data_IF_324265693087
#
_entry.id   IF_324265693087
#
_cell.length_a   1.000
_cell.length_b   1.000
_cell.length_c   1.000
_cell.angle_alpha   90.00
_cell.angle_beta   90.00
_cell.angle_gamma   90.00
#
_symmetry.space_group_name_H-M   'P 1'
#
loop_
_entity.id
_entity.type
_entity.pdbx_description
1 polymer ?
#
# COMPACT_ATOMS: atom_id res chain seq x y z
N UNK A 1 -26.90 48.43 -6.43
CA UNK A 1 -26.74 47.46 -7.37
C UNK A 1 -26.49 45.85 -6.75
N UNK A 2 -25.60 46.21 -5.70
CA UNK A 2 -25.21 44.74 -4.70
C UNK A 2 -26.14 43.88 -4.34
N UNK A 3 -27.07 44.78 -3.38
CA UNK A 3 -28.25 43.86 -2.93
C UNK A 3 -29.21 43.37 -4.19
N UNK A 4 -29.58 43.81 -4.86
CA UNK A 4 -30.32 43.79 -6.22
C UNK A 4 -29.77 42.19 -7.09
N UNK A 5 -28.61 41.94 -7.02
CA UNK A 5 -27.57 41.24 -7.23
C UNK A 5 -28.16 39.79 -6.02
N UNK A 6 -28.10 40.08 -5.31
CA UNK A 6 -27.85 39.25 -3.89
C UNK A 6 -29.33 39.03 -3.76
N UNK A 7 -30.44 39.39 -4.20
CA UNK A 7 -32.04 38.97 -3.97
C UNK A 7 -31.88 37.99 -5.69
N UNK A 8 -31.61 38.49 -6.36
CA UNK A 8 -31.47 37.58 -7.84
C UNK A 8 -30.93 36.53 -7.37
N UNK A 9 -29.62 36.66 -6.75
CA UNK A 9 -29.02 35.08 -6.77
C UNK A 9 -29.48 34.21 -5.51
N UNK A 10 -30.46 34.63 -4.50
CA UNK A 10 -31.07 34.05 -3.85
C UNK A 10 -32.68 33.59 -4.77
N UNK A 11 -32.86 34.12 -5.53
CA UNK A 11 -34.24 33.75 -6.10
C UNK A 11 -33.81 32.21 -6.78
N UNK A 12 -32.31 32.44 -7.75
CA UNK A 12 -32.15 31.28 -8.16
C UNK A 12 -31.42 30.24 -7.67
N UNK A 13 -30.81 30.21 -6.24
CA UNK A 13 -30.50 29.25 -5.58
C UNK A 13 -31.56 28.53 -5.02
N UNK A 14 -32.99 29.66 -4.50
CA UNK A 14 -34.31 28.66 -4.54
C UNK A 14 -35.13 27.85 -5.67
N UNK A 15 -34.64 28.58 -6.48
CA UNK A 15 -35.91 27.86 -8.10
C UNK A 15 -34.85 27.01 -8.29
N UNK A 16 -33.76 26.60 -8.17
CA UNK A 16 -32.95 25.68 -8.69
C UNK A 16 -32.33 24.50 -7.56
N UNK A 17 -32.63 24.90 -5.99
CA UNK A 17 -32.53 23.57 -5.14
C UNK A 17 -33.03 22.51 -5.37
N UNK A 18 -34.13 22.01 -5.73
CA UNK A 18 -33.89 20.69 -5.49
C UNK A 18 -32.99 19.89 -7.10
N UNK A 19 -33.11 20.73 -7.83
CA UNK A 19 -32.11 20.25 -9.08
C UNK A 19 -30.79 20.23 -8.70
N UNK A 20 -30.33 21.02 -7.74
CA UNK A 20 -28.59 21.27 -7.37
C UNK A 20 -28.77 20.01 -6.36
N UNK A 21 -29.58 19.78 -5.55
CA UNK A 21 -29.94 18.40 -4.69
C UNK A 21 -29.91 17.13 -5.29
N UNK A 22 -31.09 17.11 -5.99
CA UNK A 22 -30.91 15.82 -6.80
C UNK A 22 -29.41 15.47 -7.68
N UNK A 23 -29.11 16.72 -7.90
CA UNK A 23 -27.42 16.55 -9.16
C UNK A 23 -26.18 15.94 -8.04
N UNK A 24 -26.22 16.59 -6.86
CA UNK A 24 -25.22 16.59 -5.88
C UNK A 24 -25.80 14.68 -5.62
N UNK A 25 -26.55 14.35 -5.36
CA UNK A 25 -27.07 13.20 -4.51
C UNK A 25 -26.50 12.43 -5.52
N UNK A 26 -27.00 12.41 -7.08
CA UNK A 26 -26.22 11.45 -7.99
C UNK A 26 -24.56 11.66 -8.08
N UNK A 27 -24.26 12.65 -8.18
CA UNK A 27 -22.90 12.92 -7.74
C UNK A 27 -22.14 11.58 -6.72
N UNK A 28 -22.90 12.13 -5.33
CA UNK A 28 -22.47 10.78 -4.21
C UNK A 28 -22.72 9.88 -4.61
N UNK A 29 -23.86 9.55 -5.23
CA UNK A 29 -24.21 7.97 -5.55
C UNK A 29 -23.28 7.43 -6.45
N UNK A 30 -22.77 8.00 -7.60
CA UNK A 30 -22.09 7.59 -8.91
C UNK A 30 -20.69 7.24 -8.71
N UNK A 31 -20.42 5.73 -8.41
CA UNK A 31 -19.09 5.16 -8.05
C UNK A 31 -18.00 6.14 -9.12
N UNK A 32 -18.49 6.40 -10.52
CA UNK A 32 -17.71 6.62 -11.45
C UNK A 32 -16.68 7.94 -11.17
N UNK A 33 -17.45 8.14 -10.18
CA UNK A 33 -16.88 9.52 -9.96
C UNK A 33 -15.64 9.37 -8.76
N UNK A 34 -15.79 8.71 -7.86
CA UNK A 34 -14.61 8.21 -6.97
C UNK A 34 -13.62 7.17 -8.19
N UNK A 35 -14.17 6.50 -8.91
CA UNK A 35 -12.84 5.87 -9.73
C UNK A 35 -12.28 6.81 -10.76
N UNK A 36 -12.43 8.14 -10.79
CA UNK A 36 -11.67 8.93 -11.60
C UNK A 36 -10.35 9.59 -10.84
N UNK A 37 -9.39 8.30 -11.83
CA UNK A 37 -8.06 8.34 -11.55
C UNK A 37 -7.76 9.90 -11.81
N UNK A 38 -7.03 10.49 -10.15
CA UNK A 38 -6.51 11.46 -9.97
C UNK A 38 -5.35 11.96 -11.23
N UNK A 39 -5.80 13.22 -11.75
CA UNK A 39 -4.59 13.17 -12.74
C UNK A 39 -3.39 13.81 -12.45
N UNK A 40 -2.78 13.53 -11.12
CA UNK A 40 -1.74 14.24 -11.09
C UNK A 40 -1.91 13.89 -9.28
N UNK A 41 -0.64 13.69 -8.68
CA UNK A 41 -0.38 13.02 -7.03
C UNK A 41 -0.87 13.94 -6.28
N UNK A 42 -1.14 15.56 -6.56
CA UNK A 42 -1.42 16.35 -5.68
C UNK A 42 -3.03 16.92 -5.87
N UNK A 43 -3.88 16.43 -6.27
CA UNK A 43 -4.74 16.48 -7.10
C UNK A 43 -6.03 16.33 -5.87
N UNK A 44 -6.25 17.71 -5.50
CA UNK A 44 -7.67 17.66 -4.51
C UNK A 44 -6.71 18.34 -2.83
N UNK A 45 -5.47 18.33 -2.80
CA UNK A 45 -4.59 18.77 -1.83
C UNK A 45 -4.01 19.69 -1.51
N UNK A 46 -4.02 20.83 -2.58
CA UNK A 46 -3.65 21.89 -2.40
C UNK A 46 -4.51 23.40 -2.47
N UNK A 47 -4.04 23.76 -2.02
CA UNK A 47 -4.70 25.07 -0.90
C UNK A 47 -3.90 26.68 -1.57
N UNK A 48 -5.16 27.76 -1.78
CA UNK A 48 -4.29 28.85 -1.87
C UNK A 48 -4.22 29.45 -0.56
N UNK A 49 -2.51 29.88 -0.72
CA UNK A 49 -1.93 30.86 0.52
C UNK A 49 -3.53 31.66 1.04
N UNK A 50 -4.06 32.91 0.19
CA UNK A 50 -4.72 34.02 -0.22
C UNK A 50 -5.98 33.66 0.28
N UNK A 51 -6.73 32.79 -0.19
CA UNK A 51 -7.78 32.87 0.00
C UNK A 51 -8.59 31.50 0.29
N UNK A 52 -7.58 30.96 0.85
CA UNK A 52 -8.23 29.01 1.59
C UNK A 52 -8.41 28.63 0.35
N UNK A 53 -9.28 29.03 -0.97
CA UNK A 53 -9.76 27.96 -2.01
C UNK A 53 -8.30 27.12 -2.58
N UNK A 54 -9.71 26.13 -3.59
CA UNK A 54 -8.56 24.96 -4.02
C UNK A 54 -7.28 25.77 -5.41
N UNK A 55 -6.26 24.56 -5.09
CA UNK A 55 -5.80 25.11 -6.49
C UNK A 55 -5.70 24.18 -7.29
N UNK A 56 -5.89 24.25 -8.30
CA UNK A 56 -6.80 23.07 -9.60
C UNK A 56 -6.17 23.25 -10.34
N UNK A 57 -5.74 21.91 -11.45
CA UNK A 57 -5.03 21.85 -12.44
C UNK A 57 -5.80 22.18 -13.73
N UNK A 58 -4.58 23.08 -14.43
CA UNK A 58 -5.55 23.24 -15.64
C UNK A 58 -4.55 23.04 -16.86
N UNK A 59 -5.10 23.48 -18.24
CA UNK A 59 -4.53 22.67 -19.51
C UNK A 59 -3.15 22.72 -19.87
N UNK A 60 -2.73 23.70 -18.80
CA UNK A 60 -1.03 23.44 -19.28
C UNK A 60 0.25 23.06 -18.04
N UNK A 61 -0.61 21.71 -17.43
CA UNK A 61 0.15 21.03 -16.44
C UNK A 61 0.12 21.76 -15.23
N UNK A 62 -0.34 22.97 -15.03
CA UNK A 62 -0.11 24.43 -14.25
C UNK A 62 -1.10 24.31 -13.03
N UNK A 63 -0.60 24.63 -12.16
CA UNK A 63 -1.69 24.60 -10.50
C UNK A 63 -2.04 25.96 -10.43
N UNK A 64 -2.83 26.44 -10.40
CA UNK A 64 -3.53 27.95 -10.30
C UNK A 64 -4.17 28.22 -9.11
N UNK A 65 -4.75 29.02 -8.65
CA UNK A 65 -5.89 29.66 -7.84
C UNK A 65 -6.78 29.17 -8.34
N UNK A 66 -8.38 28.33 -8.08
CA UNK A 66 -9.38 28.52 -8.99
C UNK A 66 -10.33 29.56 -8.84
N UNK A 67 -10.39 30.27 -7.42
CA UNK A 67 -11.22 31.64 -7.43
C UNK A 67 -10.28 32.87 -7.97
N UNK A 68 -9.36 32.71 -8.46
CA UNK A 68 -8.34 33.74 -8.98
C UNK A 68 -8.84 33.57 -10.42
N UNK A 69 -9.25 32.15 -11.53
CA UNK A 69 -9.10 32.03 -12.29
C UNK A 69 -10.67 32.12 -12.85
N UNK A 70 -11.52 31.56 -11.92
CA UNK A 70 -12.68 31.31 -12.47
C UNK A 70 -13.80 32.86 -12.30
N UNK A 71 -13.32 33.71 -11.11
CA UNK A 71 -13.99 34.76 -10.92
C UNK A 71 -13.44 36.17 -10.62
N UNK A 72 -12.18 35.90 -10.63
CA UNK A 72 -11.31 36.76 -10.19
C UNK A 72 -11.11 37.38 -8.45
N UNK A 73 -11.77 36.62 -7.38
CA UNK A 73 -12.36 36.87 -6.47
C UNK A 73 -11.02 36.74 -5.34
N UNK A 74 -10.18 36.53 -5.97
CA UNK A 74 -8.64 35.96 -5.28
C UNK A 74 -7.72 36.88 -6.16
N UNK A 75 -7.00 37.42 -5.55
CA UNK A 75 -5.42 38.35 -6.19
C UNK A 75 -4.30 37.71 -6.71
N UNK A 76 -4.37 36.43 -6.15
CA UNK A 76 -3.38 35.38 -6.54
C UNK A 76 -3.71 35.09 -8.04
N UNK A 77 -2.65 35.67 -8.83
CA UNK A 77 -2.02 35.14 -10.50
C UNK A 77 -1.18 33.78 -10.17
N UNK A 78 -0.26 33.70 -9.17
CA UNK A 78 0.58 33.37 -9.16
C UNK A 78 0.33 31.42 -9.71
N UNK A 79 0.87 30.93 -10.51
CA UNK A 79 0.74 29.41 -11.30
C UNK A 79 2.51 28.87 -10.97
N UNK A 80 2.03 27.21 -10.74
CA UNK A 80 3.09 26.53 -10.32
C UNK A 80 3.14 25.35 -11.41
N UNK A 81 3.96 24.78 -11.93
CA UNK A 81 4.33 23.91 -12.86
C UNK A 81 3.50 22.34 -11.84
N UNK A 82 3.29 21.39 -12.38
CA UNK A 82 2.94 20.33 -11.62
C UNK A 82 4.11 19.49 -11.38
N UNK A 83 4.94 19.09 -12.33
CA UNK A 83 6.06 18.67 -11.86
C UNK A 83 6.73 19.17 -10.68
N UNK A 84 7.52 20.27 -10.72
CA UNK A 84 8.04 21.45 -9.91
C UNK A 84 7.59 21.35 -8.35
N UNK A 85 5.76 21.08 -8.24
CA UNK A 85 5.97 21.22 -7.65
C UNK A 85 5.38 19.86 -6.39
N UNK A 86 5.13 18.85 -7.52
CA UNK A 86 5.33 17.18 -6.83
C UNK A 86 6.70 16.94 -6.42
N UNK A 87 7.81 17.16 -7.53
CA UNK A 87 9.35 17.54 -6.81
C UNK A 87 9.70 17.63 -5.52
N UNK A 88 9.15 19.00 -5.51
CA UNK A 88 9.11 19.88 -3.87
C UNK A 88 8.81 18.83 -3.12
N UNK A 89 7.46 18.83 -3.23
CA UNK A 89 6.58 17.98 -2.10
C UNK A 89 7.30 16.67 -1.70
N UNK A 90 7.83 15.59 -2.67
CA UNK A 90 8.29 14.15 -2.55
C UNK A 90 9.82 14.55 -1.80
N UNK A 91 10.56 15.49 -2.27
CA UNK A 91 11.91 15.92 -1.79
C UNK A 91 11.28 16.26 0.03
N UNK A 92 10.48 17.00 0.10
CA UNK A 92 10.05 17.11 1.40
C UNK A 92 9.86 16.08 2.33
N UNK A 93 8.89 15.41 1.55
CA UNK A 93 8.66 14.40 2.58
C UNK A 93 9.50 13.03 2.04
N UNK A 94 10.63 12.79 1.55
CA UNK A 94 11.59 12.34 1.70
C UNK A 94 12.62 12.34 2.75
N UNK A 95 13.00 14.13 3.24
CA UNK A 95 13.71 15.09 3.83
C UNK A 95 13.12 14.64 5.46
N UNK A 96 12.09 14.72 5.51
CA UNK A 96 11.16 14.85 6.88
C UNK A 96 11.12 13.40 7.21
N UNK A 97 10.36 12.45 6.33
CA UNK A 97 10.06 11.17 6.74
C UNK A 97 11.56 10.59 6.99
N UNK A 98 12.85 10.62 6.43
CA UNK A 98 13.90 10.33 7.11
C UNK A 98 14.25 11.01 7.79
N UNK A 99 13.67 11.02 9.16
CA UNK A 99 14.26 10.84 10.49
C UNK A 99 15.31 9.99 10.70
N UNK A 100 16.49 9.85 10.51
CA UNK A 100 17.41 9.02 10.51
C UNK A 100 17.55 8.24 12.00
N UNK A 101 16.62 7.90 12.91
CA UNK A 101 16.19 7.64 13.77
C UNK A 101 15.09 6.71 13.39
N UNK A 102 13.89 6.92 12.82
CA UNK A 102 12.96 6.12 12.61
C UNK A 102 13.43 5.05 11.62
N UNK A 103 14.26 5.82 10.65
CA UNK A 103 14.60 4.48 9.37
C UNK A 103 15.87 3.66 10.49
N UNK A 104 16.37 4.45 10.98
CA UNK A 104 17.41 3.22 11.67
C UNK A 104 16.42 2.59 12.54
N UNK A 105 15.69 2.41 13.32
CA UNK A 105 14.94 1.72 13.99
C UNK A 105 14.33 0.88 13.56
N UNK A 106 13.44 1.24 12.39
CA UNK A 106 12.92 0.52 11.40
C UNK A 106 13.60 -0.65 10.39
N UNK A 107 14.85 -0.26 10.30
CA UNK A 107 15.77 -1.30 9.90
C UNK A 107 16.80 -1.86 10.79
N UNK A 108 16.54 -1.99 12.10
CA UNK A 108 17.08 -2.44 13.14
C UNK A 108 16.08 -3.67 13.18
N UNK A 109 14.86 -3.34 13.81
CA UNK A 109 13.68 -4.03 13.76
C UNK A 109 13.62 -5.33 12.77
N UNK A 110 13.59 -4.60 11.62
CA UNK A 110 14.18 -5.22 10.23
C UNK A 110 14.61 -6.70 10.23
N UNK A 111 16.07 -5.84 10.39
CA UNK A 111 17.37 -7.33 10.94
C UNK A 111 17.09 -7.95 11.65
N UNK A 112 16.62 -7.61 13.01
CA UNK A 112 16.64 -8.65 13.92
C UNK A 112 15.29 -9.71 13.78
N UNK A 113 14.24 -9.28 13.31
CA UNK A 113 13.16 -10.37 12.98
C UNK A 113 13.87 -11.30 11.80
N UNK A 114 14.39 -10.65 10.89
CA UNK A 114 15.22 -11.80 9.62
C UNK A 114 15.99 -12.45 10.11
N UNK A 115 17.10 -11.86 11.23
CA UNK A 115 17.95 -12.84 11.80
C UNK A 115 17.05 -13.85 12.81
N UNK A 116 16.50 -13.98 13.59
CA UNK A 116 14.80 -14.55 14.33
C UNK A 116 14.42 -15.73 13.24
N UNK A 117 14.12 -15.38 12.23
CA UNK A 117 13.62 -16.17 11.14
C UNK A 117 14.70 -17.15 10.31
N UNK A 118 15.77 -16.47 10.24
CA UNK A 118 16.88 -17.44 9.77
C UNK A 118 17.27 -18.17 10.76
N UNK A 119 17.74 -17.96 11.98
CA UNK A 119 17.84 -18.70 13.32
C UNK A 119 16.61 -20.12 13.26
N UNK A 120 15.39 -19.79 12.88
CA UNK A 120 14.32 -20.83 13.29
C UNK A 120 13.86 -21.56 11.86
N UNK A 121 14.69 -21.20 10.95
CA UNK A 121 14.95 -21.97 9.43
C UNK A 121 16.19 -22.83 9.56
N UNK A 122 17.39 -22.24 9.98
CA UNK A 122 18.28 -23.18 10.55
C UNK A 122 18.13 -24.43 11.54
N UNK A 123 17.55 -24.21 12.75
CA UNK A 123 17.22 -24.97 14.18
C UNK A 123 16.58 -26.27 13.26
N UNK A 124 14.96 -25.95 12.25
CA UNK A 124 14.50 -26.59 11.50
C UNK A 124 15.26 -27.39 10.96
N UNK A 125 16.01 -26.51 9.94
CA UNK A 125 16.76 -27.64 8.63
C UNK A 125 17.52 -28.45 9.09
N UNK A 126 18.46 -27.91 10.68
CA UNK A 126 19.20 -29.20 11.51
C UNK A 126 18.65 -30.29 11.95
N UNK A 127 17.55 -29.77 12.63
CA UNK A 127 16.19 -31.02 13.04
C UNK A 127 16.48 -32.06 12.12
N UNK A 128 15.73 -31.31 10.83
CA UNK A 128 15.36 -32.81 10.02
C UNK A 128 16.34 -32.92 9.12
N UNK A 129 17.45 -32.98 9.09
CA UNK A 129 19.02 -33.06 8.78
C UNK A 129 19.19 -34.41 9.32
N UNK A 130 19.24 -34.01 11.08
CA UNK A 130 19.50 -35.19 11.98
C UNK A 130 18.28 -36.23 12.53
N UNK A 131 17.21 -36.11 11.64
CA UNK A 131 16.17 -36.71 11.62
C UNK A 131 16.25 -37.43 10.33
N UNK A 132 16.51 -37.53 9.11
CA UNK A 132 17.15 -37.91 8.23
C UNK A 132 18.19 -38.67 8.08
N UNK A 133 19.11 -38.56 8.69
CA UNK A 133 20.40 -39.62 9.33
C UNK A 133 19.59 -40.68 9.82
N UNK A 134 19.14 -40.27 11.35
CA UNK A 134 18.50 -41.65 12.15
C UNK A 134 17.78 -42.46 11.28
N UNK A 135 16.60 -41.67 10.29
CA UNK A 135 15.66 -42.83 9.52
C UNK A 135 16.72 -43.90 8.67
N UNK A 136 17.95 -42.72 7.91
CA UNK A 136 18.40 -43.51 7.20
C UNK A 136 19.43 -44.69 7.88
N UNK A 137 19.63 -44.08 9.23
CA UNK A 137 20.34 -45.29 9.72
C UNK A 137 19.66 -47.17 9.66
N UNK A 138 18.37 -46.17 10.88
CA UNK A 138 17.06 -47.14 10.65
C UNK A 138 17.04 -48.59 10.04
N UNK A 139 17.13 -47.71 8.39
CA UNK A 139 16.44 -48.58 7.66
C UNK A 139 18.12 -49.19 7.06
N UNK A 140 19.02 -49.13 6.91
CA UNK A 140 20.52 -49.58 6.78
C UNK A 140 20.51 -51.10 7.94
N UNK A 141 19.97 -50.84 9.04
CA UNK A 141 19.85 -51.67 10.31
C UNK A 141 18.63 -52.50 9.88
N UNK A 142 17.90 -52.12 9.17
CA UNK A 142 16.76 -53.32 8.62
C UNK A 142 16.96 -53.88 7.50
N UNK A 143 17.91 -53.56 7.12
CA UNK A 143 18.56 -54.55 5.49
C UNK A 143 19.59 -55.31 5.93
N UNK A 144 20.59 -54.85 6.99
CA UNK A 144 21.55 -56.00 7.88
C UNK A 144 20.81 -57.43 8.51
N UNK A 145 19.61 -57.13 9.15
CA UNK A 145 18.73 -57.77 9.91
C UNK A 145 18.07 -59.15 8.73
N UNK A 146 18.14 -58.14 7.51
CA UNK A 146 17.26 -59.28 6.11
C UNK A 146 18.83 -59.92 6.25
N UNK A 147 19.71 -59.78 5.43
CA UNK A 147 20.58 -60.31 5.34
C UNK A 147 21.77 -60.97 6.48
N UNK A 148 21.03 -61.19 7.50
CA UNK A 148 21.79 -61.92 8.84
C UNK A 148 20.44 -62.80 8.62
N UNK A 149 19.55 -62.96 8.43
CA UNK A 149 18.61 -64.25 7.91
C UNK A 149 17.34 -63.99 8.70
N UNK A 150 16.56 -62.39 8.95
CA UNK A 150 15.53 -62.36 9.69
C UNK A 150 14.67 -62.40 7.88
N UNK A 151 13.17 -62.93 8.36
CA UNK A 151 12.64 -63.38 7.40
C UNK A 151 11.99 -61.78 6.69
N UNK A 152 11.99 -61.25 5.54
CA UNK A 152 11.87 -60.06 5.23
C UNK A 152 10.44 -59.40 5.34
N UNK A 153 9.32 -60.45 5.69
CA UNK A 153 8.17 -59.96 5.83
C UNK A 153 7.77 -59.64 7.39
N UNK A 154 8.67 -60.02 7.91
CA UNK A 154 8.56 -59.37 9.79
C UNK A 154 8.67 -58.20 9.92
N UNK A 155 9.56 -57.49 8.62
CA UNK A 155 10.67 -56.16 8.79
C UNK A 155 9.58 -54.98 7.55
N UNK A 156 8.76 -56.11 6.79
CA UNK A 156 7.93 -55.21 5.35
C UNK A 156 7.37 -53.39 6.48
N UNK A 157 6.71 -54.28 7.04
CA UNK A 157 6.00 -53.02 7.66
C UNK A 157 6.57 -51.68 8.42
N UNK A 158 7.83 -51.68 8.56
CA UNK A 158 8.63 -51.21 9.50
C UNK A 158 9.33 -50.17 8.71
N UNK A 159 9.78 -51.30 7.49
CA UNK A 159 10.84 -50.52 6.23
C UNK A 159 10.03 -49.61 5.52
N UNK A 160 8.29 -49.87 4.86
CA UNK A 160 7.51 -49.04 4.45
C UNK A 160 6.89 -47.69 5.47
N UNK A 161 7.21 -47.46 6.72
CA UNK A 161 6.95 -46.48 7.80
C UNK A 161 8.37 -45.74 7.02
N UNK A 162 9.01 -46.68 7.32
CA UNK A 162 10.57 -45.38 7.51
C UNK A 162 10.87 -44.51 6.08
N UNK A 163 10.27 -45.84 5.12
CA UNK A 163 10.77 -45.04 3.32
C UNK A 163 9.64 -43.74 3.64
N UNK A 164 8.38 -44.06 3.92
CA UNK A 164 7.68 -42.93 4.15
C UNK A 164 8.04 -41.80 4.51
N UNK A 165 8.39 -41.75 5.72
CA UNK A 165 9.14 -40.82 6.98
C UNK A 165 10.40 -39.97 6.35
N UNK A 166 11.14 -40.68 5.48
CA UNK A 166 12.32 -39.96 4.58
C UNK A 166 11.63 -39.31 3.25
N UNK A 167 10.47 -39.58 2.91
CA UNK A 167 10.04 -39.00 1.35
C UNK A 167 9.43 -37.78 1.89
N UNK A 168 8.66 -37.32 3.30
CA UNK A 168 8.30 -36.35 3.49
C UNK A 168 9.22 -35.28 3.78
#
# INVERSE_FOLDING_TARGET
LWQAVRARQSEIVEKYAKVTEAVREHHRKNKLNGARRPKSLLSGLIFCGCCGGRYSLRGAGRFACSSHIANKSCSNSRTIPREELENRVVAGLKDRMMSPEIAAEAMRTHAEETNRLNRERRSNGDRWRVELEKTGRELEKAINAILAGVPPLTLKEKIEKLETRKAE
#
